data_IF_491961896548
#
_entry.id   IF_491961896548
#
_cell.length_a   1.000
_cell.length_b   1.000
_cell.length_c   1.000
_cell.angle_alpha   90.00
_cell.angle_beta   90.00
_cell.angle_gamma   90.00
#
_symmetry.space_group_name_H-M   'P 1'
#
loop_
_entity.id
_entity.type
_entity.pdbx_description
1 polymer ?
#
# COMPACT_ATOMS: atom_id res chain seq x y z
N UNK A 1 20.41 -15.71 27.12
CA UNK A 1 19.22 -14.95 27.15
C UNK A 1 18.18 -14.70 26.21
N UNK A 2 18.99 -14.75 24.61
CA UNK A 2 18.21 -14.50 23.17
C UNK A 2 17.75 -15.88 23.00
N UNK A 3 18.43 -17.17 22.98
CA UNK A 3 18.33 -17.93 22.73
C UNK A 3 16.73 -18.79 23.39
N UNK A 4 16.10 -18.67 24.31
CA UNK A 4 15.18 -18.82 24.85
C UNK A 4 14.40 -18.02 24.21
N UNK A 5 14.00 -16.84 24.05
CA UNK A 5 13.28 -16.27 23.00
C UNK A 5 12.97 -16.55 21.67
N UNK A 6 13.93 -17.03 21.29
CA UNK A 6 13.98 -17.84 20.01
C UNK A 6 13.31 -18.95 19.63
N UNK A 7 13.74 -19.80 20.56
CA UNK A 7 12.80 -20.89 20.99
C UNK A 7 11.45 -21.01 21.23
N UNK A 8 11.18 -19.68 22.14
CA UNK A 8 9.58 -20.07 22.12
C UNK A 8 8.93 -18.80 20.85
N UNK A 9 9.91 -18.02 20.33
CA UNK A 9 9.44 -17.54 19.26
C UNK A 9 8.76 -18.35 18.02
N UNK A 10 9.93 -19.65 17.76
CA UNK A 10 10.17 -19.88 16.33
C UNK A 10 8.99 -21.69 16.22
N UNK A 11 8.79 -22.09 17.98
CA UNK A 11 8.16 -23.03 17.95
C UNK A 11 8.25 -24.03 19.69
N UNK A 12 7.19 -23.41 20.45
CA UNK A 12 7.74 -23.88 21.94
C UNK A 12 6.87 -25.60 21.77
N UNK A 13 6.06 -25.65 20.87
CA UNK A 13 5.12 -27.20 20.73
C UNK A 13 6.60 -28.26 20.33
N UNK A 14 7.30 -28.62 19.71
CA UNK A 14 8.09 -29.60 19.48
C UNK A 14 9.49 -29.86 20.68
N UNK A 15 9.41 -28.71 21.19
CA UNK A 15 10.02 -28.99 22.66
C UNK A 15 9.30 -29.39 23.50
N UNK A 16 8.10 -29.16 23.55
CA UNK A 16 7.16 -29.77 24.94
C UNK A 16 6.66 -30.69 24.47
N UNK A 17 6.56 -31.59 23.48
CA UNK A 17 6.43 -32.75 22.85
C UNK A 17 7.50 -33.66 22.72
N UNK A 18 8.80 -33.32 22.85
CA UNK A 18 9.95 -34.10 23.41
C UNK A 18 10.15 -34.01 24.88
N UNK A 19 9.78 -33.10 25.83
CA UNK A 19 9.82 -32.88 26.85
C UNK A 19 8.86 -33.79 27.47
N UNK A 20 7.51 -34.25 26.84
CA UNK A 20 6.24 -34.75 27.59
C UNK A 20 6.49 -36.31 26.98
N UNK A 21 7.43 -36.21 25.83
CA UNK A 21 7.26 -37.96 25.71
C UNK A 21 8.74 -38.24 26.28
N UNK A 22 9.81 -37.90 26.90
CA UNK A 22 10.55 -38.31 27.87
C UNK A 22 9.83 -38.82 28.98
N UNK A 23 9.23 -37.33 29.23
CA UNK A 23 8.76 -37.79 30.81
C UNK A 23 7.70 -38.46 31.13
N UNK A 24 7.13 -38.61 30.12
CA UNK A 24 5.68 -40.05 29.89
C UNK A 24 6.91 -41.33 29.87
N UNK A 25 8.15 -41.89 29.24
CA UNK A 25 8.94 -42.63 29.07
C UNK A 25 9.39 -42.99 30.54
N UNK A 26 9.55 -41.86 31.41
CA UNK A 26 10.59 -41.90 32.69
C UNK A 26 9.77 -42.71 33.91
N UNK A 27 8.14 -41.75 33.85
CA UNK A 27 7.26 -42.13 34.48
C UNK A 27 6.14 -43.21 34.25
N UNK A 28 6.30 -43.84 33.09
CA UNK A 28 5.89 -45.17 32.58
C UNK A 28 4.49 -44.64 32.58
N UNK A 29 4.03 -43.44 31.89
CA UNK A 29 2.77 -43.16 32.01
C UNK A 29 2.12 -44.33 30.61
N UNK A 30 0.88 -44.68 30.57
CA UNK A 30 -0.17 -45.04 29.93
C UNK A 30 -0.15 -44.46 28.59
N UNK A 31 0.46 -45.26 27.43
CA UNK A 31 0.38 -44.56 25.87
C UNK A 31 -0.45 -44.62 25.38
N UNK A 32 -1.96 -45.14 26.43
CA UNK A 32 -3.51 -44.28 25.76
C UNK A 32 -3.74 -42.67 26.14
N UNK A 33 -2.99 -42.29 26.95
CA UNK A 33 -3.06 -41.19 27.80
C UNK A 33 -1.61 -40.20 27.06
N UNK A 34 -0.71 -40.53 27.05
CA UNK A 34 0.50 -39.59 26.45
C UNK A 34 0.36 -39.28 25.17
N UNK A 35 -0.44 -40.79 23.84
CA UNK A 35 -0.36 -40.29 22.30
C UNK A 35 -1.76 -39.58 22.21
N UNK A 36 -2.91 -39.32 22.45
CA UNK A 36 -3.56 -37.90 22.10
C UNK A 36 -3.18 -36.68 23.30
N UNK A 37 -2.43 -36.90 23.80
CA UNK A 37 -2.43 -35.62 25.01
C UNK A 37 -1.03 -34.85 23.41
N UNK A 38 -0.15 -35.46 23.43
CA UNK A 38 1.01 -35.58 21.99
C UNK A 38 0.19 -34.64 20.97
N UNK A 39 -0.71 -35.77 20.68
CA UNK A 39 -2.03 -34.96 19.09
C UNK A 39 -2.30 -33.79 19.06
N UNK A 40 -3.13 -33.41 20.47
CA UNK A 40 -3.57 -32.38 20.69
C UNK A 40 -2.66 -31.47 21.04
N UNK A 41 -1.24 -31.49 21.61
CA UNK A 41 -0.34 -30.56 20.95
C UNK A 41 0.14 -29.86 19.95
N UNK A 42 0.22 -30.59 19.56
CA UNK A 42 1.08 -30.87 18.19
C UNK A 42 -0.06 -30.17 17.28
N UNK A 43 -1.42 -29.74 16.84
CA UNK A 43 -2.33 -29.64 16.78
C UNK A 43 -3.11 -28.24 16.77
N UNK A 44 -2.63 -27.83 18.45
CA UNK A 44 -2.48 -26.35 18.81
C UNK A 44 -1.18 -25.82 18.14
N UNK A 45 -0.07 -26.14 18.14
CA UNK A 45 1.09 -25.77 17.70
C UNK A 45 1.16 -25.60 16.57
N UNK A 46 0.57 -26.50 15.23
CA UNK A 46 0.23 -25.82 14.26
C UNK A 46 -0.59 -24.84 13.92
N UNK A 47 -2.07 -24.58 14.64
CA UNK A 47 -2.38 -23.66 14.37
C UNK A 47 -1.93 -22.28 14.38
N UNK A 48 -1.38 -21.88 15.69
CA UNK A 48 -0.22 -20.81 15.65
C UNK A 48 0.96 -20.82 15.07
N UNK A 49 1.11 -21.73 14.30
CA UNK A 49 2.43 -21.27 13.45
C UNK A 49 1.66 -20.95 12.34
N UNK A 50 0.56 -21.56 11.61
CA UNK A 50 -0.27 -21.04 10.23
C UNK A 50 -0.55 -19.47 10.88
N UNK A 51 -1.39 -19.20 11.89
CA UNK A 51 -1.54 -17.69 12.86
C UNK A 51 -0.01 -16.92 12.26
N UNK A 52 0.64 -17.41 13.07
CA UNK A 52 2.27 -16.52 13.27
C UNK A 52 2.59 -16.13 11.96
N UNK A 53 2.94 -17.29 10.98
CA UNK A 53 3.18 -17.08 8.81
C UNK A 53 2.40 -16.29 8.82
N UNK A 54 0.76 -15.93 8.73
CA UNK A 54 -0.07 -15.33 8.66
C UNK A 54 0.14 -13.80 8.87
N UNK A 55 0.32 -13.05 10.14
CA UNK A 55 0.93 -12.74 11.11
C UNK A 55 2.26 -11.70 10.20
N UNK A 56 3.21 -12.68 9.93
CA UNK A 56 4.56 -12.26 9.10
C UNK A 56 4.07 -11.58 8.14
N UNK A 57 3.33 -12.28 7.22
CA UNK A 57 3.23 -12.03 5.47
C UNK A 57 2.42 -10.68 5.62
N UNK A 58 1.02 -10.73 6.63
CA UNK A 58 0.51 -9.11 6.76
C UNK A 58 1.47 -7.94 6.93
N UNK A 59 2.23 -8.23 8.28
CA UNK A 59 3.30 -7.13 8.65
C UNK A 59 4.30 -6.86 6.96
N UNK A 60 4.64 -7.76 6.45
CA UNK A 60 5.46 -7.22 5.38
C UNK A 60 4.48 -6.49 4.23
N UNK A 61 3.34 -6.89 4.06
CA UNK A 61 2.28 -6.46 3.21
C UNK A 61 2.37 -4.94 3.63
N UNK A 62 2.15 -4.57 4.81
CA UNK A 62 1.74 -3.24 5.57
C UNK A 62 2.97 -2.71 5.02
N UNK A 63 4.06 -3.13 5.47
CA UNK A 63 5.77 -2.22 4.99
C UNK A 63 5.59 -1.73 3.33
N UNK A 64 4.68 -2.67 2.50
CA UNK A 64 4.72 -2.50 0.91
C UNK A 64 4.02 -1.34 0.90
N UNK A 65 2.51 -1.42 1.19
CA UNK A 65 1.81 -0.35 1.28
C UNK A 65 1.95 0.73 1.78
N UNK A 66 2.97 1.28 2.39
CA UNK A 66 3.52 2.61 3.39
C UNK A 66 4.71 3.27 2.34
N UNK A 67 5.10 2.05 1.76
CA UNK A 67 6.18 2.26 0.97
C UNK A 67 5.79 3.16 -0.34
N UNK A 68 4.56 2.23 -0.95
CA UNK A 68 3.78 3.21 -2.08
C UNK A 68 3.08 3.82 -1.96
N UNK A 69 2.46 4.33 -0.76
CA UNK A 69 1.90 5.33 -0.21
C UNK A 69 3.01 7.06 0.12
N UNK A 70 4.44 6.27 0.60
CA UNK A 70 5.50 7.62 0.82
C UNK A 70 6.06 7.67 -0.63
N UNK A 71 6.09 7.04 -1.39
CA UNK A 71 6.58 7.27 -2.58
C UNK A 71 5.77 8.27 -3.29
N UNK A 72 4.24 7.72 -3.47
CA UNK A 72 3.20 8.61 -4.00
C UNK A 72 3.23 10.22 -3.60
N UNK A 73 3.27 10.17 -1.86
CA UNK A 73 3.30 11.67 -1.33
C UNK A 73 4.55 12.44 -1.68
N UNK A 74 5.68 11.76 -1.68
CA UNK A 74 6.87 12.85 -1.95
C UNK A 74 7.01 12.61 -3.43
N UNK A 75 6.54 11.72 -4.54
CA UNK A 75 6.69 12.16 -6.24
C UNK A 75 5.67 12.92 -6.48
N UNK A 76 4.58 12.86 -5.79
CA UNK A 76 3.35 13.91 -7.06
C UNK A 76 2.71 14.24 -5.88
N UNK A 77 2.89 14.98 -4.72
CA UNK A 77 2.12 15.49 -3.54
C UNK A 77 2.83 17.24 -3.91
N UNK A 78 2.39 17.92 -2.99
CA UNK A 78 3.31 18.69 -2.25
C UNK A 78 3.80 19.72 -3.22
N UNK A 79 4.99 20.48 -3.08
CA UNK A 79 6.18 21.39 -4.05
C UNK A 79 6.76 20.78 -4.78
N UNK A 80 6.70 19.00 -5.58
CA UNK A 80 6.91 18.38 -6.64
C UNK A 80 6.72 18.91 -8.06
N UNK A 81 7.88 18.72 -8.79
CA UNK A 81 7.75 18.86 -9.78
C UNK A 81 7.19 18.50 -10.89
N UNK A 82 6.80 17.07 -10.09
CA UNK A 82 6.42 15.64 -10.77
C UNK A 82 4.31 16.21 -10.30
N UNK A 83 4.18 17.16 -9.08
CA UNK A 83 2.85 17.14 -8.89
C UNK A 83 1.83 17.38 -10.17
N UNK A 84 0.61 16.91 -10.45
CA UNK A 84 0.06 17.21 -11.45
C UNK A 84 -0.57 18.95 -11.33
N UNK A 85 -0.67 19.20 -9.57
CA UNK A 85 -1.45 20.49 -9.66
C UNK A 85 -0.02 21.85 -9.56
N UNK A 86 1.26 21.45 -9.67
CA UNK A 86 2.15 22.07 -9.56
C UNK A 86 2.32 22.13 -11.35
N UNK A 87 1.92 20.91 -11.85
CA UNK A 87 1.86 20.88 -13.47
C UNK A 87 0.57 22.28 -14.22
N UNK A 88 -0.54 21.56 -13.27
CA UNK A 88 -1.78 23.08 -14.01
C UNK A 88 -1.16 24.27 -12.93
N UNK A 89 -0.18 24.39 -12.26
CA UNK A 89 -0.34 25.76 -11.40
C UNK A 89 0.79 26.82 -12.87
N UNK A 90 1.39 25.70 -13.65
CA UNK A 90 2.09 26.47 -14.86
C UNK A 90 0.88 26.95 -15.80
N UNK A 91 -0.10 26.73 -16.09
CA UNK A 91 -1.07 27.44 -16.56
C UNK A 91 -1.37 28.88 -16.43
N UNK A 92 -1.18 29.44 -15.16
CA UNK A 92 -1.45 30.52 -14.94
C UNK A 92 -0.14 31.74 -15.93
N UNK A 93 0.59 31.08 -16.35
CA UNK A 93 1.31 31.77 -17.48
C UNK A 93 1.05 32.05 -18.89
N UNK A 94 -0.76 31.61 -18.77
CA UNK A 94 -1.41 31.70 -20.51
C UNK A 94 -2.45 32.81 -20.12
N UNK A 95 -2.56 33.74 -20.82
CA UNK A 95 -3.45 34.59 -20.93
C UNK A 95 -4.90 33.84 -21.04
N UNK A 96 -5.43 33.21 -20.19
CA UNK A 96 -6.80 32.13 -21.00
C UNK A 96 -7.81 32.75 -19.19
N UNK A 97 -8.98 33.25 -18.93
CA UNK A 97 -9.89 33.60 -17.79
C UNK A 97 -9.79 32.30 -17.33
N UNK A 98 -10.45 31.50 -18.29
CA UNK A 98 -11.18 29.81 -17.49
C UNK A 98 -10.44 29.20 -17.14
N UNK A 99 -9.03 28.78 -18.01
CA UNK A 99 -7.85 28.35 -17.33
C UNK A 99 -7.62 28.22 -16.35
N UNK A 100 -7.15 29.81 -15.72
CA UNK A 100 -7.30 30.26 -14.40
C UNK A 100 -8.25 29.78 -14.01
N UNK A 101 -9.62 30.33 -13.79
CA UNK A 101 -10.37 29.93 -12.60
C UNK A 101 -10.51 28.57 -12.43
N UNK A 102 -10.36 27.31 -13.36
CA UNK A 102 -9.82 25.89 -13.13
C UNK A 102 -8.98 25.70 -12.46
N UNK A 103 -7.72 26.32 -12.75
CA UNK A 103 -6.12 26.11 -12.19
C UNK A 103 -6.72 26.02 -10.41
N UNK A 104 -6.99 27.82 -10.59
CA UNK A 104 -7.76 27.84 -8.55
C UNK A 104 -8.40 26.76 -7.94
N UNK A 105 -9.39 25.90 -8.51
CA UNK A 105 -10.27 25.35 -8.28
C UNK A 105 -9.19 24.41 -7.93
N UNK A 106 -8.41 23.82 -8.59
CA UNK A 106 -6.97 22.82 -8.12
C UNK A 106 -6.20 22.69 -7.21
N UNK A 107 -5.87 24.70 -7.27
CA UNK A 107 -5.25 24.32 -5.74
C UNK A 107 -5.64 23.87 -4.37
N UNK A 108 -7.48 23.89 -4.41
CA UNK A 108 -7.87 23.26 -3.19
C UNK A 108 -8.04 22.21 -2.87
N UNK A 109 -7.79 21.60 -3.94
CA UNK A 109 -7.74 20.15 -4.18
C UNK A 109 -6.67 19.22 -4.04
N UNK A 110 -5.19 20.41 -4.65
CA UNK A 110 -4.10 20.34 -3.96
C UNK A 110 -3.67 19.97 -2.45
N UNK A 111 -4.18 20.78 -1.44
CA UNK A 111 -4.52 20.38 -0.36
C UNK A 111 -5.08 19.69 0.34
N UNK A 112 -6.32 19.28 -0.18
CA UNK A 112 -7.07 17.89 0.60
C UNK A 112 -5.96 17.03 -0.07
N UNK A 113 -5.39 16.26 -1.49
CA UNK A 113 -4.69 15.65 -1.53
C UNK A 113 -3.09 15.66 -0.31
N UNK A 114 -2.47 16.85 -0.21
CA UNK A 114 -1.71 16.73 0.92
C UNK A 114 -1.89 16.39 2.22
N UNK A 115 -3.02 16.83 2.56
CA UNK A 115 -3.55 16.41 4.15
C UNK A 115 -4.36 14.84 4.53
N UNK A 116 -4.70 14.25 3.19
CA UNK A 116 -5.41 13.28 3.21
C UNK A 116 -4.02 12.25 3.03
N UNK A 117 -2.78 12.18 2.20
CA UNK A 117 -1.74 11.61 1.70
C UNK A 117 -0.81 11.73 3.65
N UNK A 118 -0.51 12.98 3.89
CA UNK A 118 -0.05 12.65 5.35
C UNK A 118 -0.94 12.14 6.12
N UNK A 119 -2.35 12.40 6.74
CA UNK A 119 -3.19 11.61 7.39
C UNK A 119 -2.60 10.01 7.63
N UNK A 120 -3.26 9.33 6.25
CA UNK A 120 -2.97 8.26 5.68
C UNK A 120 -1.81 7.48 5.82
N UNK A 121 -0.81 8.19 5.39
CA UNK A 121 0.60 7.69 5.91
C UNK A 121 0.67 6.86 7.65
N UNK A 122 0.48 8.85 8.32
CA UNK A 122 0.49 8.41 9.78
C UNK A 122 -0.66 7.50 10.69
N UNK A 123 -1.99 7.17 10.09
CA UNK A 123 -2.51 6.30 10.32
C UNK A 123 -2.25 4.66 10.17
N UNK A 124 -2.05 4.69 9.10
CA UNK A 124 -1.34 3.29 8.54
C UNK A 124 0.33 3.15 9.58
N UNK A 125 1.09 3.91 9.72
CA UNK A 125 1.91 3.49 10.71
C UNK A 125 1.47 3.12 12.19
N UNK A 126 0.50 4.25 12.58
CA UNK A 126 0.07 3.73 13.71
C UNK A 126 -0.58 2.67 13.62
N UNK A 127 -1.90 2.37 13.18
CA UNK A 127 -2.20 0.72 13.27
C UNK A 127 -1.68 -0.32 12.49
N UNK A 128 -0.12 -0.48 12.27
CA UNK A 128 1.23 -1.22 11.81
C UNK A 128 1.38 -1.42 13.43
N UNK A 129 1.89 -0.17 13.89
CA UNK A 129 2.72 -0.67 15.65
C UNK A 129 1.49 -1.20 16.32
N UNK A 130 0.17 -1.06 16.21
CA UNK A 130 -0.95 -1.36 17.65
C UNK A 130 -1.50 -2.88 16.79
N UNK A 131 -1.08 -3.39 15.80
CA UNK A 131 -0.81 -5.16 15.13
C UNK A 131 -2.77 -5.03 14.84
N UNK A 132 -3.34 -4.03 14.60
CA UNK A 132 -4.56 -3.59 13.90
C UNK A 132 -4.96 -3.73 12.71
N UNK A 133 -3.89 -3.87 11.45
CA UNK A 133 -3.30 -3.95 10.55
C UNK A 133 -4.39 -4.40 9.67
N UNK A 134 -4.75 -5.32 10.03
CA UNK A 134 -5.55 -6.77 9.66
C UNK A 134 -7.02 -6.09 9.41
N UNK A 135 -7.10 -5.66 10.71
CA UNK A 135 -8.68 -5.74 10.44
C UNK A 135 -9.46 -4.60 9.99
N UNK A 136 -8.20 -3.60 9.27
CA UNK A 136 -8.32 -2.04 8.79
C UNK A 136 -7.82 -2.61 7.06
N UNK A 137 -6.76 -3.16 6.99
CA UNK A 137 -6.22 -3.89 5.49
C UNK A 137 -7.24 -2.91 4.57
N UNK A 138 -8.46 -3.87 4.45
CA UNK A 138 -9.58 -3.77 3.55
C UNK A 138 -9.53 -2.14 2.90
N UNK A 139 -9.71 -1.52 4.44
CA UNK A 139 -10.27 0.27 4.62
C UNK A 139 -9.34 1.06 3.82
N UNK A 140 -7.87 0.62 4.45
CA UNK A 140 -6.88 1.16 3.07
C UNK A 140 -6.26 1.11 1.85
N UNK A 141 -6.62 -0.07 1.63
CA UNK A 141 -7.02 -0.40 -0.02
C UNK A 141 -7.72 0.51 -0.46
N UNK A 142 -9.03 0.27 -0.31
CA UNK A 142 -9.78 0.80 -1.16
C UNK A 142 -9.40 2.58 -0.50
N UNK A 143 -9.58 3.04 0.35
CA UNK A 143 -9.20 5.07 0.49
C UNK A 143 -7.86 5.19 -0.32
N UNK A 144 -6.64 4.61 -0.59
CA UNK A 144 -5.93 4.40 -1.48
C UNK A 144 -6.04 3.77 -2.96
N UNK A 145 -6.83 2.94 -3.15
CA UNK A 145 -7.88 3.47 -4.45
C UNK A 145 -8.36 4.24 -5.21
N UNK A 146 -9.79 4.95 -3.86
CA UNK A 146 -10.07 5.78 -4.61
C UNK A 146 -9.13 7.45 -4.76
N UNK A 147 -7.84 7.34 -3.96
CA UNK A 147 -7.17 8.40 -3.79
C UNK A 147 -6.44 8.40 -5.41
N UNK A 148 -6.27 7.20 -5.45
CA UNK A 148 -5.53 7.34 -6.61
C UNK A 148 -6.79 7.29 -8.32
N UNK A 149 -7.29 7.15 -8.02
CA UNK A 149 -8.01 7.41 -9.02
C UNK A 149 -8.54 8.58 -9.17
N UNK A 150 -9.32 9.29 -8.16
CA UNK A 150 -9.62 10.88 -8.39
C UNK A 150 -8.11 11.75 -8.41
N UNK A 151 -6.43 11.31 -8.07
CA UNK A 151 -5.68 11.91 -8.69
C UNK A 151 -5.92 11.74 -10.38
N UNK A 152 -6.10 10.77 -10.76
CA UNK A 152 -6.08 10.36 -12.43
C UNK A 152 -7.30 11.53 -12.77
N UNK A 153 -7.87 11.58 -12.19
CA UNK A 153 -8.84 12.63 -13.25
C UNK A 153 -8.72 13.47 -13.47
N UNK A 154 -7.68 14.48 -12.35
CA UNK A 154 -6.82 15.61 -12.61
C UNK A 154 -5.86 15.95 -13.77
N UNK A 155 -5.35 14.32 -13.87
CA UNK A 155 -4.10 14.28 -14.91
C UNK A 155 -5.43 14.17 -16.33
N UNK A 156 -6.43 13.09 -16.49
CA UNK A 156 -7.14 13.49 -17.22
C UNK A 156 -7.45 14.70 -18.20
N UNK A 157 -8.01 15.54 -17.01
CA UNK A 157 -8.63 16.80 -17.02
C UNK A 157 -7.40 17.76 -17.72
N UNK A 158 -6.21 17.58 -16.92
CA UNK A 158 -4.86 18.59 -17.56
C UNK A 158 -4.72 18.24 -19.37
N UNK A 159 -4.93 17.02 -19.63
CA UNK A 159 -4.75 16.04 -21.47
C UNK A 159 -5.34 16.95 -22.00
N UNK A 160 -6.64 17.04 -21.28
CA UNK A 160 -7.96 17.48 -22.22
C UNK A 160 -7.57 18.59 -22.37
N UNK A 161 -7.08 20.17 -21.78
CA UNK A 161 -6.51 21.05 -21.48
C UNK A 161 -5.89 21.16 -22.63
N UNK A 162 -4.60 20.51 -22.72
CA UNK A 162 -3.56 20.45 -23.42
C UNK A 162 -4.20 19.94 -25.11
N UNK A 163 -5.02 19.20 -25.22
CA UNK A 163 -5.78 19.13 -25.97
C UNK A 163 -6.03 20.05 -27.19
N UNK A 164 -6.66 20.89 -26.24
CA UNK A 164 -7.60 21.96 -27.04
C UNK A 164 -6.72 23.62 -26.44
N UNK A 165 -5.44 23.38 -26.13
CA UNK A 165 -4.87 24.80 -25.84
C UNK A 165 -3.63 25.00 -26.17
N UNK A 166 -2.98 25.75 -26.70
CA UNK A 166 -1.92 25.69 -26.97
C UNK A 166 -0.90 25.99 -25.63
N UNK A 167 -0.25 24.74 -25.23
CA UNK A 167 0.39 24.74 -23.87
C UNK A 167 2.26 25.06 -23.90
N UNK A 168 3.05 25.88 -23.37
CA UNK A 168 4.33 26.29 -23.59
C UNK A 168 4.81 24.52 -23.98
N UNK A 169 5.85 24.68 -24.44
CA UNK A 169 6.71 23.44 -24.65
C UNK A 169 7.20 22.94 -23.29
N UNK A 170 7.83 23.67 -22.46
CA UNK A 170 8.20 23.34 -21.14
C UNK A 170 7.38 22.93 -20.13
N UNK A 171 6.03 23.39 -20.40
CA UNK A 171 4.65 22.23 -19.36
C UNK A 171 4.65 21.31 -19.84
N UNK A 172 4.61 21.09 -21.67
CA UNK A 172 4.54 19.88 -22.30
C UNK A 172 5.41 19.05 -21.64
N UNK A 173 7.05 19.11 -21.62
CA UNK A 173 8.14 18.25 -21.19
C UNK A 173 7.75 17.91 -19.82
N UNK A 174 7.69 18.83 -19.02
CA UNK A 174 7.53 17.94 -17.71
C UNK A 174 6.11 17.63 -17.36
N UNK A 175 4.87 17.78 -17.89
CA UNK A 175 3.63 16.86 -18.20
C UNK A 175 3.95 16.10 -18.46
N UNK A 176 5.04 15.25 -19.74
CA UNK A 176 5.46 14.11 -20.28
C UNK A 176 6.11 13.45 -18.96
N UNK A 177 7.11 14.16 -18.71
CA UNK A 177 7.56 13.24 -17.25
C UNK A 177 7.34 12.50 -16.53
N UNK A 178 6.36 13.68 -16.08
CA UNK A 178 5.07 13.54 -14.99
C UNK A 178 4.63 11.71 -15.34
N UNK A 179 4.26 11.84 -17.04
CA UNK A 179 3.61 10.47 -17.41
C UNK A 179 4.20 9.31 -17.37
N UNK A 180 5.11 9.21 -17.66
CA UNK A 180 6.26 7.96 -17.60
C UNK A 180 6.77 7.50 -16.11
N UNK A 181 6.95 8.43 -15.07
CA UNK A 181 6.96 8.12 -13.55
C UNK A 181 5.41 7.96 -13.22
N UNK A 182 4.50 8.44 -13.47
CA UNK A 182 3.23 8.49 -12.46
C UNK A 182 2.67 6.64 -13.45
N UNK A 183 3.06 6.20 -14.55
CA UNK A 183 2.49 5.40 -15.04
C UNK A 183 3.06 4.01 -14.83
N UNK A 184 4.42 4.19 -14.33
CA UNK A 184 5.35 3.10 -13.79
C UNK A 184 5.14 2.99 -12.32
N UNK A 185 4.53 3.65 -12.20
CA UNK A 185 4.39 4.21 -10.18
C UNK A 185 2.60 3.11 -9.98
N UNK A 186 1.43 3.59 -11.44
CA UNK A 186 0.35 2.97 -11.25
C UNK A 186 0.48 1.68 -11.16
N UNK A 187 1.70 1.24 -12.24
CA UNK A 187 1.40 -0.14 -12.57
C UNK A 187 2.56 -1.20 -11.01
N UNK A 188 3.18 -0.24 -10.41
CA UNK A 188 3.81 -1.07 -9.47
C UNK A 188 2.56 -1.05 -8.35
N UNK A 189 1.63 -0.13 -7.79
CA UNK A 189 0.47 -0.04 -7.42
C UNK A 189 -0.27 -1.24 -7.50
N UNK A 190 -0.45 -1.31 -9.11
CA UNK A 190 -1.27 -2.49 -9.30
C UNK A 190 -1.08 -3.62 -8.64
N UNK A 191 0.61 -4.12 -8.81
CA UNK A 191 1.34 -5.09 -8.35
C UNK A 191 0.84 -5.10 -6.68
N UNK A 192 1.81 -4.36 -6.50
CA UNK A 192 1.36 -4.13 -4.75
C UNK A 192 0.00 -4.89 -4.39
N UNK A 193 -1.26 -4.27 -4.59
CA UNK A 193 -2.69 -4.87 -5.11
C UNK A 193 -3.10 -5.92 -4.71
N UNK A 194 -2.21 -6.78 -5.54
CA UNK A 194 -2.63 -7.73 -6.75
C UNK A 194 -2.12 -8.71 -5.48
N UNK A 195 -1.14 -8.86 -5.13
CA UNK A 195 -0.38 -9.50 -4.26
C UNK A 195 -0.80 -9.52 -2.92
N UNK A 196 -1.22 -8.09 -2.17
CA UNK A 196 -1.62 -8.13 -0.93
C UNK A 196 -3.12 -8.54 -0.73
N UNK A 197 -4.21 -8.71 -2.01
CA UNK A 197 -5.45 -9.03 -2.14
C UNK A 197 -5.24 -10.77 -1.96
N UNK A 198 -4.41 -11.57 -2.57
CA UNK A 198 -3.43 -12.97 -2.51
C UNK A 198 -3.41 -13.35 -1.66
N UNK A 199 -2.79 -12.33 -0.15
CA UNK A 199 -2.21 -12.43 1.27
C UNK A 199 -3.58 -12.62 2.07
N UNK A 200 -4.20 -11.33 1.54
CA UNK A 200 -5.36 -11.45 2.55
C UNK A 200 -6.75 -11.94 2.36
N UNK A 201 -6.73 -12.71 1.50
CA UNK A 201 -8.06 -13.23 0.83
C UNK A 201 -9.60 -12.40 0.71
N UNK A 202 -8.86 -11.27 0.45
CA UNK A 202 -10.05 -9.96 0.22
C UNK A 202 -10.40 -10.48 -1.01
N UNK A 203 -11.73 -10.47 -1.28
CA UNK A 203 -12.64 -9.80 -2.20
C UNK A 203 -12.64 -9.15 -2.95
N UNK A 204 -11.45 -8.21 -3.04
CA UNK A 204 -10.89 -7.09 -3.44
C UNK A 204 -10.55 -7.55 -5.11
N UNK A 205 -10.79 -6.85 -5.99
CA UNK A 205 -10.54 -7.04 -7.54
C UNK A 205 -9.35 -6.41 -7.49
N UNK A 206 -8.70 -6.13 -8.15
CA UNK A 206 -7.11 -5.40 -8.63
C UNK A 206 -7.90 -4.36 -9.39
N UNK A 207 -7.74 -3.48 -8.82
CA UNK A 207 -8.49 -1.97 -9.60
C UNK A 207 -7.67 -1.73 -11.17
N UNK A 208 -8.84 -1.34 -11.80
CA UNK A 208 -9.02 -0.94 -13.35
C UNK A 208 -7.75 0.19 -12.99
N UNK A 209 -6.80 -0.34 -13.21
CA UNK A 209 -5.53 1.17 -13.51
C UNK A 209 -5.67 1.63 -14.98
N UNK A 210 -5.93 3.38 -14.40
CA UNK A 210 -5.73 3.98 -15.57
C UNK A 210 -4.81 4.54 -15.87
N UNK A 211 -3.56 4.74 -17.20
CA UNK A 211 -2.74 5.25 -17.46
C UNK A 211 -2.69 6.71 -18.38
N UNK A 212 -1.53 7.40 -17.43
CA UNK A 212 -1.93 9.12 -18.08
C UNK A 212 -1.21 8.80 -19.51
N UNK A 213 -1.64 9.78 -20.55
CA UNK A 213 -1.55 10.05 -22.06
C UNK A 213 -0.75 10.88 -22.32
N UNK A 214 0.48 10.51 -23.06
CA UNK A 214 1.60 11.67 -23.16
C UNK A 214 0.91 12.83 -24.29
N UNK A 215 0.96 13.86 -23.80
CA UNK A 215 0.60 15.27 -25.01
C UNK A 215 1.77 15.28 -26.42
N UNK A 216 1.49 15.27 -26.96
CA UNK A 216 2.42 14.91 -28.69
C UNK A 216 2.34 16.89 -28.73
N UNK A 217 4.10 16.71 -29.13
CA UNK A 217 4.63 18.09 -28.98
C UNK A 217 3.89 19.26 -30.91
N UNK A 218 2.80 19.72 -30.85
CA UNK A 218 2.73 20.10 -32.03
C UNK A 218 4.16 21.25 -32.23
N UNK A 219 4.99 20.55 -33.43
CA UNK A 219 6.21 21.47 -34.02
C UNK A 219 5.53 22.88 -34.55
#
# INVERSE_FOLDING_TARGET
MYTLKTIVNRGWYPALITALAVAGLYFSWPLEVVVPALVIILGIGLVVMVIKVRERQLERSAVRLRQVAEYFNRRFMGDSSLSIFIIIDSLFNLDNPKLWDWARACDMSQRIFNSWCSSFINRLESDVGARRFADYLYTYLNELWSITSHYYDFVEQFYDVGEKVEIPPETIDQYNKFVMEYNAFVQNFRDTITELRNIARTGIEPPSVKLARELVKTA
#
